data_IF_161442640775
#
_entry.id   IF_161442640775
#
_cell.length_a   1.000
_cell.length_b   1.000
_cell.length_c   1.000
_cell.angle_alpha   90.00
_cell.angle_beta   90.00
_cell.angle_gamma   90.00
#
_symmetry.space_group_name_H-M   'P 1'
#
loop_
_entity.id
_entity.type
_entity.pdbx_description
1 polymer ?
#
# COMPACT_ATOMS: atom_id res chain seq x y z
N UNK A 1 13.40 -15.44 -10.75
CA UNK A 1 12.37 -15.06 -10.99
C UNK A 1 11.28 -14.83 -9.54
N UNK A 2 11.22 -13.33 -9.23
CA UNK A 2 10.68 -12.95 -7.57
C UNK A 2 9.42 -13.25 -7.75
N UNK A 3 9.21 -14.23 -7.18
CA UNK A 3 7.58 -14.41 -6.94
C UNK A 3 6.44 -12.67 -6.98
N UNK A 4 5.45 -12.51 -7.37
CA UNK A 4 4.77 -11.46 -7.64
C UNK A 4 4.53 -11.70 -5.81
N UNK A 5 4.29 -10.81 -5.01
CA UNK A 5 3.80 -10.58 -3.95
C UNK A 5 2.14 -11.04 -4.19
N UNK A 6 1.57 -12.64 -3.67
CA UNK A 6 0.22 -12.85 -4.17
C UNK A 6 -0.53 -11.76 -2.47
N UNK A 7 -1.70 -11.65 -2.82
CA UNK A 7 -2.00 -10.70 -2.24
C UNK A 7 -2.87 -11.86 -1.09
N UNK A 8 -1.97 -11.35 0.64
CA UNK A 8 -2.76 -11.88 1.54
C UNK A 8 -3.66 -11.29 2.52
N UNK A 9 -5.12 -11.94 2.10
CA UNK A 9 -5.66 -10.94 2.73
C UNK A 9 -5.78 -10.59 4.19
N UNK A 10 -5.30 -11.29 5.12
CA UNK A 10 -4.37 -11.49 6.87
C UNK A 10 -3.32 -10.70 6.90
N UNK A 11 -2.62 -10.21 6.24
CA UNK A 11 -1.55 -8.89 6.04
C UNK A 11 -2.30 -8.29 5.84
N UNK A 12 -2.92 -7.93 4.81
CA UNK A 12 -3.81 -6.79 4.11
C UNK A 12 -4.24 -6.49 5.61
N UNK A 13 -5.31 -7.13 6.58
CA UNK A 13 -6.30 -6.61 7.18
C UNK A 13 -5.34 -6.27 8.64
N UNK A 14 -4.00 -6.65 8.33
CA UNK A 14 -3.10 -6.40 9.41
C UNK A 14 -2.76 -5.19 9.40
N UNK A 15 -2.43 -4.75 8.34
CA UNK A 15 -1.35 -3.67 8.09
C UNK A 15 -2.50 -2.16 8.01
N UNK A 16 -3.97 -2.72 7.81
CA UNK A 16 -4.76 -1.45 7.82
C UNK A 16 -5.24 -1.36 9.21
N UNK A 17 -5.06 -2.12 9.92
CA UNK A 17 -5.51 -2.13 11.36
C UNK A 17 -4.61 -1.43 12.02
N UNK A 18 -3.11 -1.58 11.65
CA UNK A 18 -2.01 -0.71 11.85
C UNK A 18 -2.25 0.77 11.41
N UNK A 19 -2.22 0.78 10.15
CA UNK A 19 -2.39 1.87 9.51
C UNK A 19 -3.85 3.14 10.69
N UNK A 20 -5.21 2.46 10.62
CA UNK A 20 -5.55 3.08 11.54
C UNK A 20 -5.70 3.25 13.32
N UNK A 21 -4.68 2.75 13.63
CA UNK A 21 -3.90 2.79 14.79
C UNK A 21 -3.57 3.84 15.16
N UNK A 22 -2.39 3.80 14.00
CA UNK A 22 -1.37 4.38 14.02
C UNK A 22 -1.74 6.25 14.30
N UNK A 23 -0.83 7.29 15.28
CA UNK A 23 -1.31 8.05 15.39
C UNK A 23 -0.92 9.20 14.69
N UNK A 24 -1.80 10.19 14.45
CA UNK A 24 -1.35 11.64 13.58
C UNK A 24 -0.53 12.09 13.16
N UNK A 25 -0.32 12.65 14.38
CA UNK A 25 1.89 12.93 14.72
C UNK A 25 2.86 12.35 13.57
N UNK A 26 2.47 10.72 13.20
CA UNK A 26 3.39 10.12 12.51
C UNK A 26 3.28 10.04 11.31
N UNK A 27 3.27 10.49 10.90
CA UNK A 27 2.58 10.74 9.26
C UNK A 27 3.84 10.01 8.34
N UNK A 28 5.08 10.35 8.77
CA UNK A 28 6.32 9.10 8.41
C UNK A 28 5.68 7.63 7.90
N UNK A 29 5.33 7.15 9.55
CA UNK A 29 5.15 5.96 9.45
C UNK A 29 3.46 5.45 9.19
N UNK A 30 2.64 6.69 8.99
CA UNK A 30 1.42 6.62 7.99
C UNK A 30 1.76 6.34 6.38
N UNK A 31 2.72 7.35 6.02
CA UNK A 31 3.15 6.66 4.65
C UNK A 31 3.52 5.68 4.38
N UNK A 32 4.50 5.14 5.10
CA UNK A 32 4.96 3.57 4.94
C UNK A 32 4.19 2.93 5.05
N UNK A 33 3.20 2.88 6.03
CA UNK A 33 1.88 1.97 6.30
C UNK A 33 1.17 1.89 4.42
N UNK A 34 0.51 3.23 4.23
CA UNK A 34 -0.10 3.49 3.06
C UNK A 34 1.01 2.61 1.55
N UNK A 35 2.37 2.75 1.77
CA UNK A 35 3.11 2.66 0.44
C UNK A 35 3.12 1.24 0.43
N UNK A 36 3.36 0.60 2.12
CA UNK A 36 3.59 -0.60 1.89
C UNK A 36 1.91 -1.63 1.34
N UNK A 37 1.20 -0.78 2.07
CA UNK A 37 -0.97 -1.89 1.78
C UNK A 37 -0.57 -1.31 0.42
N UNK A 38 -0.24 -0.34 -0.15
CA UNK A 38 -0.42 -0.28 -1.97
C UNK A 38 0.08 -1.10 -2.87
N UNK A 39 2.01 -1.92 -1.79
CA UNK A 39 2.55 -2.76 -3.02
C UNK A 39 1.64 -3.87 -2.56
N UNK A 40 1.69 -4.15 -1.32
CA UNK A 40 1.09 -5.50 -1.46
C UNK A 40 -0.37 -5.84 -1.63
N UNK A 41 -1.30 -4.96 -2.39
CA UNK A 41 -2.62 -5.21 -2.49
C UNK A 41 -2.65 -4.59 -4.41
N UNK A 42 -1.84 -4.62 -4.46
CA UNK A 42 -1.76 -3.98 -5.92
C UNK A 42 -2.29 -4.46 -7.10
N UNK A 43 -2.34 -5.99 -7.26
CA UNK A 43 -2.60 -7.12 -7.52
C UNK A 43 -4.24 -7.42 -7.80
N UNK A 44 -4.77 -6.97 -6.62
CA UNK A 44 -6.50 -6.68 -6.39
C UNK A 44 -6.98 -5.89 -6.40
N UNK A 45 -7.87 -5.39 -7.22
CA UNK A 45 -8.35 -3.98 -8.02
C UNK A 45 -9.42 -3.46 -6.68
N UNK A 46 -9.81 -4.36 -5.96
CA UNK A 46 -10.97 -3.20 -4.80
C UNK A 46 -9.74 -2.66 -3.52
N UNK A 47 -8.59 -3.79 -3.03
CA UNK A 47 -8.59 -3.41 -2.16
C UNK A 47 -7.07 -2.24 -2.77
N UNK A 48 -6.57 -2.02 -3.99
CA UNK A 48 -5.92 -1.47 -4.52
C UNK A 48 -6.69 -0.19 -4.86
N UNK A 49 -7.60 -0.24 -4.96
CA UNK A 49 -8.93 1.41 -5.61
C UNK A 49 -8.60 1.75 -4.00
N UNK A 50 -9.20 1.02 -2.82
CA UNK A 50 -8.83 1.30 -1.21
C UNK A 50 -8.05 2.27 -0.79
N UNK A 51 -6.86 1.75 -1.43
CA UNK A 51 -5.54 2.14 -0.98
C UNK A 51 -5.32 3.71 -1.70
N UNK A 52 -5.70 3.72 -2.88
CA UNK A 52 -5.20 5.02 -3.57
C UNK A 52 -6.45 6.28 -3.09
N UNK A 53 -7.74 5.93 -2.69
CA UNK A 53 -8.49 6.74 -2.05
C UNK A 53 -8.19 7.07 -0.37
N UNK A 54 -6.97 5.99 0.14
CA UNK A 54 -6.58 6.49 1.66
C UNK A 54 -5.09 7.22 1.49
N UNK A 55 -5.15 7.30 0.60
CA UNK A 55 -3.35 7.89 0.32
C UNK A 55 -3.99 9.28 -0.33
N UNK A 56 -5.05 9.76 -1.31
CA UNK A 56 -5.82 10.80 -1.45
C UNK A 56 -6.22 11.64 -0.12
N UNK A 57 -7.07 10.87 1.24
CA UNK A 57 -7.85 11.21 1.87
C UNK A 57 -6.49 11.81 2.98
N UNK A 58 -5.26 11.53 2.70
CA UNK A 58 -3.78 11.40 3.69
C UNK A 58 -3.33 12.95 3.11
N UNK A 59 -3.30 12.91 1.60
CA UNK A 59 -3.03 14.15 1.05
C UNK A 59 -3.42 15.10 1.02
N UNK A 60 -4.75 15.21 1.06
CA UNK A 60 -5.54 16.46 1.55
C UNK A 60 -5.51 17.01 2.72
N UNK A 61 -5.62 15.76 3.46
CA UNK A 61 -5.48 15.89 5.42
C UNK A 61 -4.17 16.98 5.55
N UNK A 62 -3.09 16.46 4.76
CA UNK A 62 -1.77 16.95 4.89
C UNK A 62 -1.66 18.42 4.02
N UNK A 63 -2.45 18.32 3.25
CA UNK A 63 -2.17 20.09 1.89
C UNK A 63 -1.13 19.41 1.39
N UNK A 64 -0.68 18.48 0.67
CA UNK A 64 0.07 17.95 -0.17
C UNK A 64 -0.52 17.75 -1.35
N UNK A 65 -0.72 19.29 -2.37
CA UNK A 65 -1.68 19.13 -3.57
C UNK A 65 -1.25 18.55 -4.80
N UNK A 66 0.60 18.24 -4.78
CA UNK A 66 0.77 17.66 -5.71
C UNK A 66 0.61 15.70 -5.52
N UNK A 67 0.57 15.15 -4.26
CA UNK A 67 -0.24 14.27 -4.18
C UNK A 67 -1.63 13.95 -4.09
N UNK A 68 -2.20 14.94 -4.16
CA UNK A 68 -3.86 14.95 -4.12
C UNK A 68 -4.15 15.02 -6.00
N UNK A 69 -3.27 15.59 -6.70
CA UNK A 69 -3.21 15.57 -7.98
C UNK A 69 -3.29 14.16 -8.60
N UNK A 70 -1.37 13.64 -8.19
CA UNK A 70 -1.19 12.23 -8.81
C UNK A 70 -2.13 11.21 -8.14
N UNK A 71 -3.00 11.28 -7.08
CA UNK A 71 -3.65 10.27 -6.75
C UNK A 71 -5.03 10.01 -7.18
N UNK A 72 -5.73 11.29 -7.65
CA UNK A 72 -6.62 11.19 -8.63
C UNK A 72 -6.35 10.79 -9.74
N UNK A 73 -5.30 10.97 -10.51
CA UNK A 73 -4.79 10.41 -11.96
C UNK A 73 -4.87 9.02 -11.65
N UNK A 74 -3.95 8.34 -10.65
CA UNK A 74 -4.25 7.02 -10.49
C UNK A 74 -5.32 6.42 -9.87
N UNK A 75 -6.43 6.88 -9.55
CA UNK A 75 -7.97 6.38 -9.36
C UNK A 75 -8.19 6.01 -10.86
N UNK A 76 -7.87 7.01 -11.66
CA UNK A 76 -8.71 6.81 -13.14
C UNK A 76 -7.91 5.35 -14.03
N UNK A 77 -6.46 5.69 -13.69
CA UNK A 77 -5.63 4.72 -14.30
C UNK A 77 -6.08 3.25 -13.53
N UNK A 78 -5.99 2.79 -12.21
CA UNK A 78 -6.44 1.78 -12.13
C UNK A 78 -7.21 0.48 -12.85
N UNK A 79 -8.35 0.89 -13.09
CA UNK A 79 -9.53 0.10 -14.08
C UNK A 79 -8.82 -0.33 -15.34
N UNK A 80 -7.89 0.92 -15.84
CA UNK A 80 -7.15 0.39 -16.97
C UNK A 80 -6.37 -0.63 -16.68
N UNK A 81 -5.04 -0.20 -16.11
CA UNK A 81 -4.14 -1.08 -15.73
C UNK A 81 -4.77 -2.92 -15.23
N UNK A 82 -5.43 -3.11 -14.00
CA UNK A 82 -6.19 -4.13 -14.23
C UNK A 82 -6.73 -5.20 -15.25
N UNK A 83 -7.60 -4.07 -16.14
CA UNK A 83 -8.09 -4.37 -17.90
C UNK A 83 -7.06 -4.78 -18.38
N UNK A 84 -6.51 -4.04 -18.07
CA UNK A 84 -5.21 -4.51 -19.52
C UNK A 84 -3.78 -5.66 -18.79
N UNK A 85 -3.70 -5.63 -17.26
CA UNK A 85 -3.07 -6.93 -16.77
C UNK A 85 -1.54 -6.24 -16.54
N UNK A 86 -1.44 -4.80 -16.49
CA UNK A 86 -0.45 -3.56 -17.00
C UNK A 86 -0.22 -3.55 -15.55
N UNK A 87 0.67 -3.67 -14.24
CA UNK A 87 0.98 -2.81 -12.98
C UNK A 87 2.27 -2.79 -12.70
N UNK A 88 2.83 -1.62 -12.44
CA UNK A 88 3.89 -1.41 -11.99
C UNK A 88 4.46 -1.86 -10.91
N UNK A 89 4.16 -3.24 -10.75
CA UNK A 89 4.55 -3.98 -9.84
C UNK A 89 5.74 -3.26 -8.28
N UNK A 90 5.47 -3.33 -7.70
CA UNK A 90 6.53 -2.61 -6.58
C UNK A 90 6.01 -1.06 -7.02
N UNK A 91 5.90 -0.57 -6.86
CA UNK A 91 5.54 0.71 -7.48
C UNK A 91 5.13 1.60 -6.04
N UNK A 92 5.80 2.35 -4.76
CA UNK A 92 4.79 3.10 -3.82
C UNK A 92 3.82 3.04 -4.15
N UNK A 93 2.89 3.97 -5.11
CA UNK A 93 2.21 4.95 -5.48
C UNK A 93 2.01 6.54 -5.38
N UNK A 94 3.15 6.66 -4.70
CA UNK A 94 3.64 8.33 -4.38
C UNK A 94 3.46 8.85 -5.69
N UNK A 95 3.42 10.12 -6.00
CA UNK A 95 3.01 10.91 -6.93
C UNK A 95 4.35 11.40 -7.64
N UNK A 96 4.86 11.07 -6.79
CA UNK A 96 6.98 11.99 -7.41
C UNK A 96 7.44 10.77 -8.02
N UNK A 97 7.01 9.64 -8.13
CA UNK A 97 7.29 8.35 -8.98
C UNK A 97 6.53 8.41 -9.95
N UNK A 98 6.89 8.25 -11.44
CA UNK A 98 5.67 7.98 -12.39
C UNK A 98 4.71 6.66 -11.86
N UNK A 99 4.10 6.95 -12.52
CA UNK A 99 2.48 5.55 -12.14
C UNK A 99 2.68 4.35 -13.23
N UNK A 100 3.60 4.29 -14.29
CA UNK A 100 4.19 3.17 -15.06
C UNK A 100 5.28 2.92 -14.61
N UNK A 101 5.95 3.21 -13.85
CA UNK A 101 7.65 2.67 -13.34
C UNK A 101 7.67 1.50 -12.77
N UNK A 102 7.40 -0.13 -12.92
CA UNK A 102 7.79 -1.02 -11.94
C UNK A 102 9.49 -0.65 -11.49
N UNK A 103 9.07 -1.39 -10.29
CA UNK A 103 10.35 -1.64 -9.25
C UNK A 103 10.39 -2.30 -7.79
N UNK A 104 11.64 -2.73 -7.48
CA UNK A 104 11.42 -3.25 -6.32
C UNK A 104 10.95 -2.59 -5.61
N UNK A 105 9.90 -3.24 -4.60
CA UNK A 105 10.10 -2.51 -3.21
C UNK A 105 10.65 -2.05 -2.48
N UNK A 106 10.71 -0.63 -1.65
CA UNK A 106 11.68 -0.10 -0.68
C UNK A 106 12.04 -1.34 0.71
N UNK A 107 12.99 -1.25 0.71
CA UNK A 107 13.42 -1.61 1.88
C UNK A 107 12.60 -2.00 3.53
N UNK A 108 12.22 -0.48 3.79
CA UNK A 108 11.29 -0.27 4.30
C UNK A 108 10.16 -1.05 4.67
N UNK A 109 9.46 -1.00 3.57
CA UNK A 109 8.00 -1.66 3.28
C UNK A 109 8.61 -3.58 3.42
N UNK A 110 9.74 -3.84 2.98
CA UNK A 110 9.71 -5.15 3.38
C UNK A 110 10.13 -5.47 4.80
N UNK A 111 10.76 -4.84 5.34
CA UNK A 111 10.84 -4.91 6.90
C UNK A 111 9.73 -4.47 7.80
N UNK A 112 8.84 -3.86 6.93
CA UNK A 112 6.99 -3.70 7.89
C UNK A 112 6.45 -5.29 7.54
N UNK A 113 6.42 -5.55 6.50
CA UNK A 113 5.70 -6.64 5.99
C UNK A 113 6.26 -8.09 6.95
N UNK A 114 7.71 -8.39 6.45
CA UNK A 114 8.52 -9.23 7.80
C UNK A 114 7.93 -9.12 8.94
N UNK A 115 7.73 -7.94 9.68
CA UNK A 115 7.63 -7.37 11.12
C UNK A 115 6.00 -7.87 11.21
N UNK A 116 5.19 -7.61 10.26
CA UNK A 116 3.69 -8.17 10.13
C UNK A 116 3.42 -9.55 10.52
N UNK A 117 4.09 -10.36 9.58
CA UNK A 117 4.43 -11.79 9.48
C UNK A 117 4.53 -12.62 10.69
N UNK A 118 5.84 -11.88 11.37
CA UNK A 118 6.27 -12.58 12.89
C UNK A 118 5.08 -12.42 13.49
N UNK A 119 4.35 -10.97 13.70
CA UNK A 119 3.60 -10.83 14.59
C UNK A 119 2.16 -11.30 14.57
N UNK A 120 1.63 -11.89 13.27
CA UNK A 120 0.94 -13.00 12.59
C UNK A 120 0.79 -14.43 13.20
N UNK A 121 1.93 -14.69 12.58
CA UNK A 121 2.41 -16.17 13.37
C UNK A 121 2.06 -16.31 14.84
N UNK A 122 3.32 -15.42 15.31
CA UNK A 122 2.78 -15.73 17.10
C UNK A 122 1.57 -15.30 17.70
N UNK A 123 0.55 -14.72 17.10
CA UNK A 123 -0.66 -14.23 17.44
C UNK A 123 -1.37 -15.55 17.62
N UNK A 124 -1.13 -16.79 15.99
CA UNK A 124 -1.39 -17.83 15.74
C UNK A 124 -1.31 -18.95 16.92
N UNK A 125 0.06 -19.00 17.46
CA UNK A 125 0.68 -19.50 18.22
C UNK A 125 -0.17 -19.76 19.70
N UNK A 126 -0.72 -18.81 20.04
CA UNK A 126 -0.87 -18.36 21.63
C UNK A 126 -2.48 -19.38 21.66
N UNK A 127 -2.55 -20.55 22.84
CA UNK A 127 -3.96 -21.36 22.63
C UNK A 127 -4.77 -20.19 23.43
N UNK A 128 -5.98 -20.43 22.81
CA UNK A 128 -6.94 -19.22 23.29
C UNK A 128 -7.24 -20.34 25.02
#
# INVERSE_FOLDING_TARGET
>A
MHDPIDFDPILYAHLMKKYRESAPHDLADQWLLLETLHVVSQTQFIPHLRVHDLMLHQAWRTRDWAEVSGQILRLLLVPLGHLTGRLPLGNSGRSDISPFKPMPPRRDMAEVVAQAHRTIARAAEIPS
#
